data_IF_203442510368
#
_entry.id   IF_203442510368
#
_cell.length_a   1.000
_cell.length_b   1.000
_cell.length_c   1.000
_cell.angle_alpha   90.00
_cell.angle_beta   90.00
_cell.angle_gamma   90.00
#
_symmetry.space_group_name_H-M   'P 1'
#
loop_
_entity.id
_entity.type
_entity.pdbx_description
1 polymer ?
#
# COMPACT_ATOMS: atom_id res chain seq x y z
N UNK A 1 12.80 15.98 40.39
CA UNK A 1 11.47 15.26 40.50
C UNK A 1 11.09 14.37 39.50
N UNK A 2 11.71 12.91 39.83
CA UNK A 2 11.39 11.81 39.52
C UNK A 2 9.98 10.89 39.53
N UNK A 3 9.28 11.46 38.67
CA UNK A 3 7.39 10.72 38.57
C UNK A 3 7.51 9.50 38.85
N UNK A 4 7.01 9.58 39.74
CA UNK A 4 6.51 7.77 40.54
C UNK A 4 5.45 7.61 39.45
N UNK A 5 5.48 6.11 38.95
CA UNK A 5 4.68 5.51 38.36
C UNK A 5 3.94 4.87 39.28
N UNK A 6 2.45 5.11 39.33
CA UNK A 6 2.00 4.60 40.45
C UNK A 6 0.77 3.30 39.01
N UNK A 7 0.99 1.77 39.33
CA UNK A 7 1.25 1.30 38.46
C UNK A 7 -0.44 0.62 38.71
N UNK A 8 -1.43 0.83 37.90
CA UNK A 8 -2.74 0.62 38.10
C UNK A 8 -3.16 0.25 36.65
N UNK A 9 -3.54 -0.36 36.30
CA UNK A 9 -3.43 -1.67 34.97
C UNK A 9 -4.75 -1.26 34.31
N UNK A 10 -5.37 -0.14 33.93
CA UNK A 10 -6.43 0.45 33.81
C UNK A 10 -6.36 1.87 32.71
N UNK A 11 -5.48 2.42 33.17
CA UNK A 11 -5.15 3.84 32.35
C UNK A 11 -3.76 3.77 32.06
N UNK A 12 -3.55 4.78 30.84
CA UNK A 12 -2.29 5.11 30.55
C UNK A 12 -1.32 6.18 31.55
N UNK A 13 -0.74 5.60 32.07
CA UNK A 13 0.22 6.07 33.11
C UNK A 13 1.05 7.63 32.76
N UNK A 14 0.44 7.84 31.43
CA UNK A 14 1.44 9.10 30.72
C UNK A 14 0.07 9.68 30.15
N UNK A 15 0.60 11.29 31.12
CA UNK A 15 -0.81 12.32 30.55
C UNK A 15 -0.60 12.88 29.26
N UNK A 16 -0.23 12.52 28.47
CA UNK A 16 0.02 13.06 27.03
C UNK A 16 -0.94 11.67 26.47
N UNK A 17 -0.66 10.32 26.86
CA UNK A 17 -1.60 9.57 26.21
C UNK A 17 -2.78 9.41 26.59
N UNK A 18 -3.02 9.88 27.60
CA UNK A 18 -4.69 10.26 28.40
C UNK A 18 -5.06 11.08 27.33
N UNK A 19 -4.45 12.53 27.35
CA UNK A 19 -5.11 14.08 26.78
C UNK A 19 -5.56 13.20 25.67
N UNK A 20 -4.63 12.25 24.50
CA UNK A 20 -4.97 11.78 23.29
C UNK A 20 -6.30 10.87 23.30
N UNK A 21 -6.47 10.23 24.45
CA UNK A 21 -7.63 9.18 24.51
C UNK A 21 -8.65 10.23 24.39
N UNK A 22 -8.59 10.96 25.36
CA UNK A 22 -9.64 12.17 25.53
C UNK A 22 -10.24 12.87 24.83
N UNK A 23 -9.29 13.04 23.84
CA UNK A 23 -9.36 14.21 22.79
C UNK A 23 -9.58 15.99 23.32
N UNK A 24 -8.99 15.89 24.42
CA UNK A 24 -8.30 17.17 24.68
C UNK A 24 -6.97 17.72 24.04
N UNK A 25 -7.72 18.48 22.95
CA UNK A 25 -6.68 19.22 21.89
C UNK A 25 -5.41 20.27 22.51
N UNK A 26 -6.61 20.92 23.43
CA UNK A 26 -5.48 22.24 24.68
C UNK A 26 -4.56 21.66 25.36
N UNK A 27 -4.92 20.65 26.26
CA UNK A 27 -4.26 19.85 27.14
C UNK A 27 -3.11 19.10 26.65
N UNK A 28 -3.44 18.32 25.24
CA UNK A 28 -2.49 18.03 24.76
C UNK A 28 -1.01 19.50 24.33
N UNK A 29 -1.41 19.99 23.70
CA UNK A 29 -0.43 21.08 23.08
C UNK A 29 0.16 21.45 24.28
N UNK A 30 -0.61 21.81 25.57
CA UNK A 30 0.54 22.51 26.76
C UNK A 30 1.44 21.35 26.88
N UNK A 31 1.46 19.46 26.94
CA UNK A 31 2.30 19.02 27.42
C UNK A 31 3.31 18.62 26.33
N UNK A 32 3.11 18.86 24.98
CA UNK A 32 3.84 19.07 24.05
C UNK A 32 4.60 20.04 24.03
N UNK A 33 4.15 21.18 24.62
CA UNK A 33 4.95 22.32 24.62
C UNK A 33 5.90 22.25 25.74
N UNK A 34 5.66 21.84 26.65
CA UNK A 34 6.34 21.86 27.91
C UNK A 34 7.40 20.48 27.53
N UNK A 35 7.57 19.81 26.77
CA UNK A 35 8.48 18.97 26.39
C UNK A 35 8.32 17.74 26.46
N UNK A 36 6.97 17.25 26.88
CA UNK A 36 6.70 15.82 26.61
C UNK A 36 7.22 15.32 25.16
N UNK A 37 7.65 13.90 25.47
CA UNK A 37 8.01 13.29 24.33
C UNK A 37 6.83 12.99 23.51
N UNK A 38 6.55 13.14 21.86
CA UNK A 38 5.54 12.71 21.35
C UNK A 38 5.32 11.03 21.14
N UNK A 39 6.50 10.54 21.37
CA UNK A 39 6.40 8.99 20.60
C UNK A 39 6.19 8.17 21.93
N UNK A 40 6.09 8.97 23.29
CA UNK A 40 5.55 7.47 24.05
C UNK A 40 4.84 6.49 23.57
N UNK A 41 4.85 5.52 24.64
CA UNK A 41 4.32 4.38 24.18
C UNK A 41 3.57 3.79 25.53
N UNK A 42 2.37 3.46 25.35
CA UNK A 42 2.10 2.38 26.55
C UNK A 42 2.31 1.50 26.50
N UNK A 43 1.67 0.72 27.74
CA UNK A 43 1.82 -0.83 27.77
C UNK A 43 1.42 -1.95 26.68
N UNK A 44 0.85 -1.38 25.55
CA UNK A 44 1.20 -2.05 24.44
C UNK A 44 1.87 -1.41 23.13
N UNK A 45 2.70 -0.89 23.73
CA UNK A 45 4.01 -0.40 22.63
C UNK A 45 3.13 0.78 21.45
N UNK A 46 1.51 1.66 22.00
CA UNK A 46 0.83 2.42 21.67
C UNK A 46 1.56 3.43 21.78
N UNK A 47 1.69 4.51 20.66
CA UNK A 47 2.03 6.01 20.47
C UNK A 47 0.79 6.96 20.87
N UNK A 48 0.71 8.41 21.49
CA UNK A 48 0.26 9.02 21.26
C UNK A 48 -1.14 9.28 19.92
N UNK A 49 -0.26 8.95 18.82
CA UNK A 49 -0.70 8.91 17.12
C UNK A 49 -1.86 7.58 17.13
N UNK A 50 -1.34 6.27 17.73
CA UNK A 50 -2.24 5.31 17.88
C UNK A 50 -3.38 5.49 18.20
N UNK A 51 -3.60 6.22 19.48
CA UNK A 51 -4.64 6.67 19.91
C UNK A 51 -5.49 7.67 19.53
N UNK A 52 -4.98 8.72 19.16
CA UNK A 52 -6.12 9.43 18.54
C UNK A 52 -6.16 9.57 17.26
N UNK A 53 -5.94 8.13 16.50
CA UNK A 53 -6.02 7.58 15.14
C UNK A 53 -6.98 6.63 15.77
N UNK A 54 -7.14 6.11 16.65
CA UNK A 54 -8.24 5.11 16.85
C UNK A 54 -9.44 5.30 17.42
N UNK A 55 -9.40 6.92 18.15
CA UNK A 55 -10.77 8.03 17.83
C UNK A 55 -10.95 8.85 17.05
N UNK A 56 -10.48 9.00 15.77
CA UNK A 56 -10.83 9.83 15.14
C UNK A 56 -10.48 11.17 15.35
N UNK A 57 -9.61 11.72 16.53
CA UNK A 57 -8.92 13.04 16.68
C UNK A 57 -7.80 13.15 15.69
N UNK A 58 -8.39 14.37 14.53
CA UNK A 58 -7.41 14.31 13.48
C UNK A 58 -6.45 15.55 13.38
N UNK A 59 -6.97 16.69 14.56
CA UNK A 59 -6.65 17.60 15.19
C UNK A 59 -5.17 17.07 16.31
N UNK A 60 -5.73 16.59 16.68
CA UNK A 60 -4.67 15.88 17.79
C UNK A 60 -3.49 14.79 17.06
N UNK A 61 -3.99 14.09 15.62
CA UNK A 61 -2.70 13.36 15.02
C UNK A 61 -2.02 15.03 14.39
N UNK A 62 -2.76 15.42 13.90
CA UNK A 62 -2.40 17.07 13.37
C UNK A 62 -0.78 17.77 14.00
N UNK A 63 -1.47 18.05 14.94
CA UNK A 63 -0.83 18.13 16.55
C UNK A 63 0.60 17.70 16.34
N UNK A 64 0.29 16.08 17.00
CA UNK A 64 1.44 15.17 16.95
C UNK A 64 2.19 14.67 16.08
N UNK A 65 2.23 15.17 14.99
CA UNK A 65 2.75 14.95 13.97
C UNK A 65 3.76 16.07 13.46
N UNK A 66 3.33 17.72 14.18
CA UNK A 66 3.63 18.44 14.27
C UNK A 66 5.07 18.85 15.54
N UNK A 67 4.68 18.32 16.33
CA UNK A 67 5.67 18.24 17.76
C UNK A 67 7.08 16.75 16.99
N UNK A 68 6.29 16.25 15.96
CA UNK A 68 7.74 15.13 15.79
C UNK A 68 7.10 13.91 15.93
N UNK A 69 6.10 13.45 16.42
CA UNK A 69 5.95 12.19 15.88
C UNK A 69 5.78 11.66 14.77
N UNK A 70 5.88 9.90 15.10
CA UNK A 70 6.60 8.77 14.17
C UNK A 70 5.16 8.76 13.72
N UNK A 71 5.34 8.40 12.76
CA UNK A 71 3.84 7.64 12.07
C UNK A 71 3.66 7.10 11.31
N UNK A 72 5.13 6.00 10.98
CA UNK A 72 5.29 4.78 11.20
C UNK A 72 5.85 4.26 11.87
N UNK A 73 5.57 4.78 13.31
CA UNK A 73 5.86 4.01 14.66
C UNK A 73 4.46 2.75 14.59
N UNK A 74 5.07 1.52 15.18
CA UNK A 74 4.18 0.27 15.41
C UNK A 74 4.25 0.29 16.80
N UNK A 75 3.22 -0.63 16.94
CA UNK A 75 2.77 -0.76 18.31
C UNK A 75 3.33 -2.10 18.34
N UNK A 76 2.86 -3.13 19.47
CA UNK A 76 3.53 -4.55 19.51
C UNK A 76 3.02 -5.67 18.56
N UNK A 77 1.58 -5.43 17.99
CA UNK A 77 1.17 -6.22 17.11
C UNK A 77 1.83 -5.81 15.86
N UNK A 78 2.86 -5.50 15.71
CA UNK A 78 3.11 -4.33 14.29
C UNK A 78 2.11 -3.55 13.27
N UNK A 79 1.10 -3.32 14.15
CA UNK A 79 -0.05 -1.84 13.96
C UNK A 79 0.52 -0.57 13.58
N UNK A 80 0.56 -0.35 12.78
CA UNK A 80 0.64 1.13 12.55
C UNK A 80 -0.93 1.85 12.72
N UNK A 81 -0.35 3.54 12.80
CA UNK A 81 -1.23 4.23 13.37
C UNK A 81 -2.58 4.06 12.55
N UNK A 82 -2.32 3.77 10.75
CA UNK A 82 -3.40 3.46 9.63
C UNK A 82 -4.18 2.44 9.84
N UNK A 83 -3.49 1.32 10.78
CA UNK A 83 -3.99 -0.10 10.99
C UNK A 83 -5.17 0.14 12.70
N UNK A 84 -5.13 1.27 12.87
CA UNK A 84 -6.05 1.68 13.63
C UNK A 84 -7.07 2.33 13.66
N UNK A 85 -6.87 3.16 12.54
CA UNK A 85 -7.85 4.59 12.21
C UNK A 85 -9.27 4.11 12.05
N UNK A 86 -10.56 4.69 12.41
CA UNK A 86 -11.55 4.23 11.96
C UNK A 86 -12.70 5.26 11.50
N UNK A 87 -11.78 6.12 11.18
CA UNK A 87 -12.29 7.74 10.52
C UNK A 87 -11.56 8.18 9.56
N UNK A 88 -12.17 8.73 8.01
CA UNK A 88 -11.79 8.69 6.96
C UNK A 88 -11.11 9.89 7.05
N UNK A 89 -11.36 10.84 7.78
CA UNK A 89 -9.94 12.20 7.75
C UNK A 89 -9.17 11.65 8.48
N UNK A 90 -8.52 11.25 9.36
CA UNK A 90 -7.74 10.70 9.92
C UNK A 90 -6.94 9.53 9.14
N UNK A 91 -7.53 9.08 7.86
CA UNK A 91 -7.09 8.24 7.05
C UNK A 91 -6.73 8.98 6.26
N UNK A 92 -7.06 10.11 5.34
CA UNK A 92 -6.83 11.12 4.38
C UNK A 92 -5.28 12.09 4.98
N UNK A 93 -5.41 12.20 5.97
CA UNK A 93 -4.56 12.93 6.89
C UNK A 93 -3.04 12.07 6.72
N UNK A 94 -3.47 10.80 7.24
CA UNK A 94 -1.95 9.76 7.44
C UNK A 94 -1.56 9.72 6.11
N UNK A 95 -2.36 9.36 4.55
CA UNK A 95 -2.09 8.79 3.46
C UNK A 95 -0.80 10.13 2.97
N UNK A 96 -1.92 11.49 2.74
CA UNK A 96 -0.95 12.77 2.58
C UNK A 96 0.06 13.12 2.80
N UNK A 97 0.30 12.65 4.57
CA UNK A 97 1.85 12.54 5.16
C UNK A 97 2.77 11.35 4.94
N UNK A 98 2.35 10.57 3.72
CA UNK A 98 3.10 9.57 2.47
C UNK A 98 3.06 8.12 3.45
N UNK A 99 2.14 8.04 4.19
CA UNK A 99 1.98 6.38 4.48
C UNK A 99 1.57 5.49 3.67
N UNK A 100 2.24 4.55 3.52
CA UNK A 100 1.92 3.69 2.53
C UNK A 100 0.79 2.49 2.74
N UNK A 101 -0.67 2.26 2.42
CA UNK A 101 -1.53 1.86 2.43
C UNK A 101 -1.31 0.35 2.91
N UNK A 102 -0.61 -0.46 1.87
CA UNK A 102 -0.03 -1.90 1.85
C UNK A 102 0.37 -2.26 3.38
N UNK A 103 0.69 -1.65 3.93
CA UNK A 103 1.95 -1.92 5.16
C UNK A 103 0.75 -3.18 5.69
N UNK A 104 1.82 -4.05 5.77
CA UNK A 104 0.86 -5.54 6.85
C UNK A 104 1.60 -5.63 8.53
N UNK A 105 0.74 -6.01 9.03
CA UNK A 105 0.90 -6.17 10.59
C UNK A 105 1.71 -7.29 10.66
N UNK A 106 2.31 -7.51 11.87
CA UNK A 106 3.11 -9.01 12.26
C UNK A 106 1.48 -10.31 11.99
N UNK A 107 0.28 -10.18 11.81
CA UNK A 107 -0.33 -10.91 11.59
C UNK A 107 -0.58 -10.93 9.61
N UNK A 108 -0.11 -10.12 9.07
CA UNK A 108 -0.55 -10.27 7.32
C UNK A 108 -1.48 -9.58 7.46
N UNK A 109 -2.00 -8.55 8.48
CA UNK A 109 -3.10 -7.68 7.38
C UNK A 109 -3.01 -6.74 7.26
N UNK A 110 -3.38 -6.04 5.98
CA UNK A 110 -3.59 -4.73 5.66
C UNK A 110 -4.69 -3.58 6.69
N UNK A 111 -4.31 -2.65 6.85
CA UNK A 111 -5.51 -1.64 7.30
C UNK A 111 -6.74 -2.48 6.64
N UNK A 112 -7.16 -2.35 5.36
CA UNK A 112 -8.04 -2.92 5.02
C UNK A 112 -8.72 -4.07 5.43
N UNK A 113 -7.68 -5.10 5.56
CA UNK A 113 -8.07 -6.21 5.76
C UNK A 113 -8.79 -6.02 7.54
N UNK A 114 -8.51 -5.70 8.15
CA UNK A 114 -8.51 -5.49 9.64
C UNK A 114 -10.07 -4.02 9.93
N UNK A 115 -10.14 -3.43 8.88
CA UNK A 115 -11.21 -2.41 8.72
C UNK A 115 -12.53 -3.30 8.57
N UNK A 116 -12.10 -4.44 7.49
CA UNK A 116 -13.47 -5.24 7.01
C UNK A 116 -13.31 -6.22 7.86
N UNK A 117 -12.89 -6.46 9.03
CA UNK A 117 -12.52 -7.17 9.86
C UNK A 117 -13.68 -6.64 11.08
N UNK A 118 -12.97 -5.67 11.93
CA UNK A 118 -13.89 -5.08 12.67
C UNK A 118 -15.21 -4.16 12.22
N UNK A 119 -15.69 -4.52 10.94
CA UNK A 119 -16.80 -3.82 10.70
C UNK A 119 -16.94 -2.10 10.93
N UNK A 120 -15.82 -1.23 10.60
CA UNK A 120 -16.39 -0.29 10.67
C UNK A 120 -16.75 0.51 9.56
N UNK A 121 -17.09 1.73 9.80
CA UNK A 121 -17.91 2.45 8.54
C UNK A 121 -17.36 2.37 7.08
N UNK A 122 -18.83 2.05 6.85
CA UNK A 122 -18.89 1.87 5.29
C UNK A 122 -17.85 2.82 4.39
N UNK A 123 -18.08 3.86 4.32
CA UNK A 123 -17.18 5.14 3.42
C UNK A 123 -15.43 5.21 4.01
N UNK A 124 -15.03 4.10 5.28
CA UNK A 124 -13.64 3.75 5.71
C UNK A 124 -12.85 2.66 4.74
N UNK A 125 -13.72 1.75 4.68
CA UNK A 125 -13.92 1.00 3.71
C UNK A 125 -13.47 1.29 1.91
N UNK A 126 -14.89 2.12 1.82
CA UNK A 126 -14.87 2.41 0.51
C UNK A 126 -13.33 3.13 0.04
N UNK A 127 -12.96 4.26 1.21
CA UNK A 127 -11.99 5.06 0.76
C UNK A 127 -11.10 4.43 0.75
N UNK A 128 -10.39 3.14 1.86
CA UNK A 128 -8.87 2.06 1.51
C UNK A 128 -9.20 1.44 0.37
N UNK A 129 -10.51 0.84 -0.21
CA UNK A 129 -10.68 0.47 -1.35
C UNK A 129 -10.03 1.40 -2.70
N UNK A 130 -10.70 2.52 -2.76
CA UNK A 130 -10.61 3.18 -3.60
C UNK A 130 -8.81 3.74 -3.82
N UNK A 131 -8.38 4.04 -2.90
CA UNK A 131 -7.12 4.51 -2.46
C UNK A 131 -5.97 3.56 -3.04
N UNK A 132 -6.41 1.88 -2.52
CA UNK A 132 -5.39 0.34 -3.29
C UNK A 132 -5.51 0.60 -4.94
N UNK A 133 -7.00 1.08 -5.47
CA UNK A 133 -6.91 0.79 -6.90
C UNK A 133 -6.43 2.24 -7.31
N UNK A 134 -6.10 3.63 -7.10
CA UNK A 134 -5.13 4.49 -7.06
C UNK A 134 -3.62 4.03 -7.23
N UNK A 135 -3.28 3.38 -6.27
CA UNK A 135 -1.92 2.76 -6.50
C UNK A 135 -1.94 1.82 -7.63
N UNK A 136 -2.47 1.22 -8.01
CA UNK A 136 -2.59 -0.16 -8.82
C UNK A 136 -2.35 0.86 -10.53
N UNK A 137 -3.28 1.80 -10.38
CA UNK A 137 -3.20 2.54 -11.40
C UNK A 137 -2.05 3.74 -11.46
N UNK A 138 -1.57 4.16 -9.99
CA UNK A 138 -0.29 5.04 -10.26
C UNK A 138 0.88 4.05 -10.60
N UNK A 139 1.17 2.87 -10.83
CA UNK A 139 2.25 2.35 -11.19
C UNK A 139 2.39 1.67 -12.85
N UNK A 140 0.76 1.92 -13.26
CA UNK A 140 0.84 1.66 -14.83
C UNK A 140 1.74 3.00 -15.59
N UNK A 141 0.88 4.38 -14.89
CA UNK A 141 0.89 5.94 -15.04
C UNK A 141 2.58 5.85 -15.27
N UNK A 142 3.41 5.39 -14.04
CA UNK A 142 4.85 5.48 -13.95
C UNK A 142 5.80 5.43 -14.83
N UNK A 143 5.43 3.85 -15.56
CA UNK A 143 5.52 3.72 -17.13
C UNK A 143 5.34 4.17 -18.16
N UNK A 144 3.95 4.34 -18.27
CA UNK A 144 3.69 5.15 -19.62
C UNK A 144 4.12 6.32 -19.37
N UNK A 145 4.23 6.81 -18.18
CA UNK A 145 4.65 8.26 -18.78
C UNK A 145 5.48 8.89 -19.61
N UNK A 146 6.81 7.69 -19.48
CA UNK A 146 7.95 7.73 -20.15
C UNK A 146 7.83 7.83 -21.99
N UNK A 147 6.63 6.53 -22.29
CA UNK A 147 6.56 6.38 -23.52
C UNK A 147 5.20 7.24 -23.96
N UNK A 148 4.33 7.52 -23.31
CA UNK A 148 3.36 8.48 -23.67
C UNK A 148 4.14 9.84 -24.16
N UNK A 149 5.20 10.61 -23.50
CA UNK A 149 5.73 11.35 -23.65
C UNK A 149 6.56 11.39 -24.74
N UNK A 150 7.03 10.12 -25.22
CA UNK A 150 7.46 10.03 -26.55
C UNK A 150 6.59 9.28 -27.53
N UNK A 151 5.75 9.16 -27.45
CA UNK A 151 4.05 9.01 -28.38
C UNK A 151 3.79 9.83 -29.13
N UNK A 152 3.11 10.82 -27.95
CA UNK A 152 2.78 12.14 -28.40
C UNK A 152 3.50 13.15 -29.26
N UNK A 153 4.32 12.82 -29.11
CA UNK A 153 6.04 13.62 -29.49
C UNK A 153 6.16 13.02 -31.19
N UNK A 154 5.77 11.61 -31.24
CA UNK A 154 5.59 11.01 -32.87
C UNK A 154 4.45 11.28 -33.19
N UNK A 155 3.13 11.23 -32.39
CA UNK A 155 1.76 11.37 -32.95
C UNK A 155 1.33 12.72 -33.26
N UNK A 156 2.16 13.86 -32.61
CA UNK A 156 2.13 15.40 -33.15
C UNK A 156 2.63 15.40 -34.46
N UNK A 157 4.04 14.83 -34.88
CA UNK A 157 4.05 14.88 -36.00
C UNK A 157 3.45 14.24 -37.05
N UNK A 158 2.70 13.31 -36.58
CA UNK A 158 1.62 12.50 -37.51
C UNK A 158 -0.21 13.19 -37.93
N UNK A 159 0.00 13.76 -37.30
CA UNK A 159 -1.60 14.88 -37.17
C UNK A 159 -1.05 15.98 -37.61
N UNK A 160 -0.30 16.46 -38.51
CA UNK A 160 -0.38 17.39 -39.02
C UNK A 160 -0.19 17.35 -40.31
N UNK A 161 -0.48 16.16 -40.82
CA UNK A 161 -0.21 15.37 -42.11
C UNK A 161 -1.96 14.92 -43.11
N UNK A 162 -2.69 15.46 -41.86
CA UNK A 162 -3.88 15.06 -42.49
C UNK A 162 -4.92 16.40 -43.36
N UNK A 163 -4.65 17.66 -43.58
CA UNK A 163 -4.71 18.34 -44.39
C UNK A 163 -5.01 19.03 -45.54
N UNK A 164 -4.12 18.20 -46.33
CA UNK A 164 -3.30 18.77 -48.01
C UNK A 164 -3.05 17.32 -48.65
N UNK A 165 -4.06 17.11 -49.60
CA UNK A 165 -4.33 16.40 -50.62
C UNK A 165 -3.21 16.06 -51.24
N UNK A 166 -2.33 14.87 -51.38
CA UNK A 166 -1.12 14.45 -52.51
C UNK A 166 -1.45 12.96 -52.55
N UNK A 167 -1.94 12.97 -54.35
CA UNK A 167 -2.18 11.33 -54.68
C UNK A 167 -0.89 11.57 -55.04
N UNK A 168 -0.26 9.87 -54.27
CA UNK A 168 0.79 9.53 -54.69
C UNK A 168 1.61 8.62 -53.72
N UNK A 169 1.12 7.83 -53.24
CA UNK A 169 2.28 6.45 -52.77
C UNK A 169 2.02 4.99 -52.39
N UNK A 170 1.96 4.43 -53.53
CA UNK A 170 1.82 3.06 -53.28
C UNK A 170 3.41 2.87 -52.80
N UNK A 171 3.18 2.15 -51.43
CA UNK A 171 3.89 1.56 -50.77
C UNK A 171 4.10 1.34 -49.13
N UNK A 172 3.31 -0.02 -48.46
CA UNK A 172 3.19 0.56 -46.94
C UNK A 172 2.47 -1.04 -46.89
N UNK A 173 2.31 -1.95 -46.82
CA UNK A 173 1.12 -3.13 -46.68
C UNK A 173 2.06 -4.26 -45.92
N UNK A 174 3.52 -4.19 -46.26
CA UNK A 174 4.13 -5.01 -45.74
C UNK A 174 4.43 -5.04 -43.97
N UNK A 175 4.48 -3.60 -43.33
CA UNK A 175 4.78 -3.23 -42.21
C UNK A 175 3.03 -3.87 -41.31
N UNK A 176 2.53 -3.60 -41.62
CA UNK A 176 0.98 -3.73 -41.12
C UNK A 176 0.96 -5.65 -40.90
N UNK A 177 1.43 -6.49 -41.53
CA UNK A 177 1.56 -8.22 -41.75
C UNK A 177 2.35 -8.17 -40.73
N UNK A 178 3.57 -7.65 -40.69
CA UNK A 178 4.55 -8.05 -39.83
C UNK A 178 4.03 -7.90 -38.51
N UNK A 179 3.79 -6.92 -38.11
CA UNK A 179 3.03 -6.19 -36.52
C UNK A 179 1.76 -7.36 -36.06
N UNK A 180 1.20 -7.76 -37.19
CA UNK A 180 -0.20 -8.85 -36.66
C UNK A 180 0.37 -10.20 -36.27
N UNK A 181 1.40 -10.97 -37.05
CA UNK A 181 2.15 -12.22 -37.27
C UNK A 181 2.84 -11.70 -35.99
N UNK A 182 3.74 -11.00 -35.31
CA UNK A 182 4.71 -10.86 -33.97
C UNK A 182 3.60 -10.67 -32.69
N UNK A 183 2.18 -10.12 -33.00
CA UNK A 183 1.50 -10.02 -31.67
C UNK A 183 0.53 -11.63 -31.56
N UNK A 184 0.70 -12.29 -32.35
CA UNK A 184 -0.62 -14.05 -32.62
C UNK A 184 0.58 -14.57 -32.21
N UNK A 185 1.75 -14.74 -32.12
CA UNK A 185 2.89 -15.66 -32.02
C UNK A 185 3.03 -15.41 -30.20
N UNK A 186 3.32 -14.08 -29.55
CA UNK A 186 3.05 -13.63 -28.25
C UNK A 186 1.93 -14.34 -27.59
N UNK A 187 1.23 -14.21 -28.11
CA UNK A 187 -0.07 -14.82 -27.37
C UNK A 187 -0.27 -16.39 -27.31
N UNK A 188 0.37 -17.39 -28.34
CA UNK A 188 0.12 -18.44 -28.04
C UNK A 188 1.31 -18.70 -27.59
N UNK A 189 2.81 -18.48 -27.21
CA UNK A 189 4.02 -18.55 -26.27
C UNK A 189 3.00 -18.61 -24.87
N UNK A 190 2.13 -17.89 -24.31
CA UNK A 190 1.70 -17.78 -22.99
C UNK A 190 1.47 -19.14 -22.76
N UNK A 191 0.67 -20.22 -23.28
CA UNK A 191 0.05 -21.58 -23.27
C UNK A 191 1.36 -22.49 -23.69
N UNK A 192 2.11 -22.50 -24.43
CA UNK A 192 3.09 -23.33 -24.31
C UNK A 192 4.07 -23.20 -23.13
N UNK A 193 4.36 -22.26 -22.65
CA UNK A 193 5.11 -22.17 -20.93
C UNK A 193 4.23 -22.67 -20.22
N UNK A 194 2.86 -23.14 -20.39
CA UNK A 194 2.51 -23.58 -18.97
C UNK A 194 2.36 -25.33 -19.42
N UNK A 195 2.03 -25.55 -20.68
CA UNK A 195 2.41 -27.12 -20.99
C UNK A 195 3.90 -27.45 -20.68
N UNK A 196 4.70 -26.79 -20.68
CA UNK A 196 6.63 -27.31 -20.63
C UNK A 196 6.91 -26.75 -19.05
N UNK A 197 5.80 -26.49 -18.48
CA UNK A 197 6.07 -26.30 -16.99
C UNK A 197 5.01 -27.86 -16.61
N UNK A 198 4.58 -28.28 -16.77
CA UNK A 198 3.56 -29.22 -16.65
C UNK A 198 4.03 -30.44 -17.04
N UNK A 199 4.90 -30.47 -18.08
CA UNK A 199 5.48 -31.49 -18.69
C UNK A 199 6.94 -31.83 -17.78
N UNK A 200 7.46 -30.69 -17.51
CA UNK A 200 8.64 -30.88 -16.49
C UNK A 200 8.34 -31.17 -15.05
N UNK A 201 7.27 -30.75 -14.15
CA UNK A 201 6.72 -31.40 -12.96
C UNK A 201 6.12 -32.80 -13.13
N UNK A 202 5.60 -33.47 -14.08
CA UNK A 202 5.71 -34.74 -14.41
C UNK A 202 6.93 -35.56 -14.32
N UNK A 203 8.03 -35.44 -15.26
CA UNK A 203 9.39 -35.86 -15.58
C UNK A 203 9.95 -35.58 -14.47
N UNK A 204 10.31 -34.69 -13.45
CA UNK A 204 10.78 -35.01 -12.10
C UNK A 204 10.04 -35.87 -11.24
N UNK A 205 8.59 -36.04 -11.21
CA UNK A 205 7.58 -36.94 -10.58
C UNK A 205 8.11 -38.84 -10.81
N UNK A 206 8.29 -38.60 -12.20
CA UNK A 206 8.64 -39.83 -12.54
C UNK A 206 10.28 -40.65 -12.47
N UNK A 207 10.81 -39.23 -12.24
CA UNK A 207 12.34 -39.44 -12.20
C UNK A 207 12.90 -39.73 -10.39
N UNK A 208 11.70 -39.11 -10.12
CA UNK A 208 12.06 -39.40 -8.02
C UNK A 208 11.37 -40.91 -7.79
N UNK A 209 10.10 -41.23 -8.76
CA UNK A 209 9.57 -42.77 -8.30
C UNK A 209 10.45 -43.54 -8.47
N UNK A 210 11.51 -43.24 -9.76
CA UNK A 210 12.50 -44.54 -10.75
C UNK A 210 14.07 -44.43 -9.48
N UNK A 211 14.01 -43.85 -8.95
CA UNK A 211 15.05 -43.06 -7.88
C UNK A 211 14.91 -44.06 -6.32
N UNK A 212 13.30 -43.63 -6.18
CA UNK A 212 12.96 -44.36 -4.78
C UNK A 212 12.92 -45.40 -4.85
N UNK A 213 12.31 -46.14 -5.87
CA UNK A 213 12.19 -47.52 -6.48
C UNK A 213 13.89 -48.50 -6.42
N UNK A 214 14.85 -47.50 -6.53
CA UNK A 214 16.33 -48.18 -7.15
C UNK A 214 17.02 -48.18 -6.00
N UNK A 215 16.59 -47.43 -4.59
CA UNK A 215 17.12 -47.27 -3.41
C UNK A 215 16.55 -48.25 -2.38
N UNK A 216 14.77 -48.57 -2.59
CA UNK A 216 14.39 -49.78 -1.63
C UNK A 216 14.31 -50.96 -2.30
N UNK A 217 14.95 -51.99 -3.64
CA UNK A 217 15.07 -52.74 -3.61
C UNK A 217 16.23 -53.77 -3.00
N UNK A 218 15.68 -54.65 -2.44
CA UNK A 218 16.49 -55.94 -1.39
C UNK A 218 18.03 -55.90 -1.75
#
# INVERSE_FOLDING_TARGET
MSYVFVNDSSQTNVPLLQACIDGDFNYSKRLLESGFDPNIRDSRGRTGLHLAAARGNVDICQLLHKFGADLLATDYQGNTALHLCGHVDTIQFLVSNGLKIDICNHQGATPLVLAKRRGVNKDVIRLLESLEEQEVKGFNRGTHSKLETMQTAESESAMESHSLLNPNLQQGEGVLSSFRTTWQEFVEDLGFWRVLLLIFVIALLSLGIAYYVQVSGP
#
